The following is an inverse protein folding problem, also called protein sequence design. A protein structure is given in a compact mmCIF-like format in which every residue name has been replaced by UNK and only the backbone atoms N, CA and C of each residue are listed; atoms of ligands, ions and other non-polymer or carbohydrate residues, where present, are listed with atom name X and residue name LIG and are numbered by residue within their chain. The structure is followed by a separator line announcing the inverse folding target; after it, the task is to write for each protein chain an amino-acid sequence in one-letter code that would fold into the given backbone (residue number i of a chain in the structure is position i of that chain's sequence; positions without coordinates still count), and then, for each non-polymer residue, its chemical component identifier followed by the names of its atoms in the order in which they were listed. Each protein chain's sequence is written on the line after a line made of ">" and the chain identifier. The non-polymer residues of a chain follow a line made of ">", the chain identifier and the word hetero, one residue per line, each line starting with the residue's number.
data_IF_627859779557
#
_entry.id   IF_627859779557
#
_cell.length_a   1.000
_cell.length_b   1.000
_cell.length_c   1.000
_cell.angle_alpha   90.00
_cell.angle_beta   90.00
_cell.angle_gamma   90.00
#
_symmetry.space_group_name_H-M   'P 1'
#
loop_
_entity.id
_entity.type
_entity.pdbx_description
1 polymer ?
#
# COMPACT_ATOMS: atom_id res chain seq x y z
N UNK A 1 -37.54 -7.03 -14.57
CA UNK A 1 -36.26 -6.40 -15.18
C UNK A 1 -35.70 -5.81 -14.35
N UNK A 2 -34.37 -5.89 -13.58
CA UNK A 2 -33.82 -4.48 -12.52
C UNK A 2 -33.03 -4.02 -13.53
N UNK A 3 -33.33 -2.44 -13.57
CA UNK A 3 -32.59 -1.36 -14.00
C UNK A 3 -31.31 -1.35 -13.11
N UNK A 4 -30.41 -1.51 -13.63
CA UNK A 4 -28.87 -1.63 -13.21
C UNK A 4 -28.81 -0.05 -12.83
N UNK A 5 -28.80 0.36 -11.63
CA UNK A 5 -28.13 1.59 -10.86
C UNK A 5 -27.28 2.17 -11.67
N UNK A 6 -27.28 3.21 -12.14
CA UNK A 6 -26.22 3.86 -13.08
C UNK A 6 -25.25 4.44 -12.09
N UNK A 7 -24.04 3.80 -11.74
CA UNK A 7 -22.61 4.45 -11.02
C UNK A 7 -22.68 5.72 -11.43
N UNK A 8 -22.42 6.24 -10.00
CA UNK A 8 -21.71 7.50 -10.41
C UNK A 8 -20.79 7.94 -10.79
N UNK A 9 -19.82 8.59 -11.23
CA UNK A 9 -18.28 9.19 -11.91
C UNK A 9 -17.30 8.67 -10.40
N UNK A 10 -18.07 8.77 -9.32
CA UNK A 10 -16.82 8.69 -8.26
C UNK A 10 -16.70 6.63 -8.22
N UNK A 11 -17.91 6.75 -8.01
CA UNK A 11 -17.33 4.46 -8.02
C UNK A 11 -17.24 4.64 -9.11
N UNK A 12 -17.31 4.53 -10.11
CA UNK A 12 -16.49 4.00 -11.52
C UNK A 12 -15.16 4.54 -11.47
N UNK A 13 -14.62 5.65 -10.57
CA UNK A 13 -13.36 5.83 -10.52
C UNK A 13 -12.57 4.87 -9.35
N UNK A 14 -13.42 4.31 -8.25
CA UNK A 14 -12.77 4.07 -7.49
C UNK A 14 -12.82 2.39 -7.80
N UNK A 15 -13.65 2.01 -8.91
CA UNK A 15 -13.64 0.82 -9.23
C UNK A 15 -12.08 0.40 -10.45
N UNK A 16 -11.92 1.35 -10.77
CA UNK A 16 -11.06 1.13 -11.13
C UNK A 16 -9.32 1.32 -10.98
N UNK A 17 -9.38 1.99 -10.30
CA UNK A 17 -8.19 2.36 -9.08
C UNK A 17 -8.14 1.15 -8.48
N UNK A 18 -9.41 -0.34 -8.22
CA UNK A 18 -8.90 -1.33 -6.97
C UNK A 18 -8.53 -2.36 -8.21
N UNK A 19 -9.30 -1.91 -9.43
CA UNK A 19 -8.97 -2.83 -10.50
C UNK A 19 -7.06 -2.21 -11.01
N UNK A 20 -6.55 -1.44 -10.95
CA UNK A 20 -5.36 -0.98 -11.00
C UNK A 20 -4.49 -1.12 -9.96
N UNK A 21 -5.08 -1.35 -8.87
CA UNK A 21 -3.96 -1.78 -7.46
C UNK A 21 -3.75 -3.45 -7.82
N UNK A 22 -4.77 -3.91 -8.03
CA UNK A 22 -4.35 -5.75 -8.72
C UNK A 22 -3.15 -5.79 -9.03
N UNK A 23 -3.68 -5.12 -10.60
CA UNK A 23 -2.72 -5.48 -11.71
C UNK A 23 -1.36 -4.67 -11.44
N UNK A 24 -1.35 -3.73 -10.81
CA UNK A 24 -0.18 -3.24 -11.05
C UNK A 24 0.78 -4.00 -9.65
N UNK A 25 0.02 -4.08 -8.50
CA UNK A 25 0.62 -5.45 -7.66
C UNK A 25 1.24 -6.96 -7.97
N UNK A 26 0.57 -7.01 -9.08
CA UNK A 26 1.27 -8.52 -9.45
C UNK A 26 2.23 -8.28 -10.63
N UNK A 27 2.06 -6.86 -11.63
CA UNK A 27 3.15 -7.27 -12.79
C UNK A 27 3.95 -5.84 -12.63
N UNK A 28 3.90 -5.15 -11.81
CA UNK A 28 4.52 -3.68 -11.48
C UNK A 28 4.16 -2.73 -12.59
N UNK A 29 5.09 -1.75 -12.36
CA UNK A 29 4.25 -0.43 -13.29
C UNK A 29 4.55 -0.99 -14.82
N UNK A 30 5.79 -1.37 -14.94
CA UNK A 30 6.60 -1.71 -16.73
C UNK A 30 5.21 -2.68 -17.37
N UNK A 31 5.30 -3.98 -16.55
CA UNK A 31 4.47 -5.37 -17.03
C UNK A 31 2.93 -4.90 -16.79
N UNK A 32 2.19 -4.21 -15.83
CA UNK A 32 0.85 -3.89 -15.87
C UNK A 32 0.36 -3.09 -17.01
N UNK A 33 -0.66 -4.07 -17.52
CA UNK A 33 -1.59 -3.64 -19.01
C UNK A 33 -2.71 -2.44 -18.23
N UNK A 34 -3.16 -1.22 -18.84
CA UNK A 34 -4.09 -0.90 -18.96
C UNK A 34 -5.65 -1.16 -19.56
N UNK A 35 -5.50 -2.34 -20.54
CA UNK A 35 -6.42 -2.79 -21.39
C UNK A 35 -6.56 -3.77 -20.30
N UNK A 36 -5.83 -4.40 -19.85
CA UNK A 36 -6.63 -5.46 -18.58
C UNK A 36 -7.11 -4.75 -17.68
N UNK A 37 -6.44 -3.64 -16.79
CA UNK A 37 -7.07 -2.84 -15.69
C UNK A 37 -8.76 -2.47 -16.22
N UNK A 38 -9.07 -2.16 -17.52
CA UNK A 38 -10.17 -1.56 -17.97
C UNK A 38 -11.07 -2.85 -18.12
N UNK A 39 -10.76 -3.87 -18.44
CA UNK A 39 -11.49 -5.13 -18.57
C UNK A 39 -11.76 -5.50 -17.23
N UNK A 40 -11.09 -5.47 -16.26
CA UNK A 40 -11.48 -6.07 -14.47
C UNK A 40 -12.09 -5.41 -14.53
N UNK A 41 -12.23 -3.96 -14.85
CA UNK A 41 -13.56 -3.17 -14.28
C UNK A 41 -14.51 -2.79 -15.06
N UNK A 42 -14.68 -3.60 -16.06
CA UNK A 42 -15.87 -3.83 -17.05
C UNK A 42 -16.14 -2.53 -17.76
N UNK A 43 -14.99 -1.57 -18.01
CA UNK A 43 -14.97 -0.36 -19.68
C UNK A 43 -14.02 -0.91 -20.34
N UNK A 44 -14.14 0.07 -21.57
CA UNK A 44 -13.00 0.81 -22.17
C UNK A 44 -12.26 0.95 -21.85
N UNK A 45 -10.86 1.00 -22.40
CA UNK A 45 -9.41 1.16 -22.53
C UNK A 45 -9.47 2.80 -22.32
N UNK A 46 -10.13 3.76 -23.84
CA UNK A 46 -9.92 4.71 -23.97
C UNK A 46 -10.76 5.65 -22.58
N UNK A 47 -11.85 4.75 -21.98
CA UNK A 47 -12.39 5.89 -20.88
C UNK A 47 -11.26 5.82 -19.46
N UNK A 48 -10.47 4.33 -19.63
CA UNK A 48 -9.25 5.22 -18.65
C UNK A 48 -8.36 6.09 -18.67
N UNK A 49 -7.96 6.12 -19.74
CA UNK A 49 -7.36 7.30 -20.42
C UNK A 49 -7.61 8.43 -20.15
N UNK A 50 -9.54 8.43 -20.25
CA UNK A 50 -10.08 9.90 -20.55
C UNK A 50 -9.71 10.26 -18.87
N UNK A 51 -10.36 8.96 -18.05
CA UNK A 51 -10.02 9.91 -16.50
C UNK A 51 -8.55 10.29 -16.39
N UNK A 52 -7.58 9.18 -16.44
CA UNK A 52 -6.47 9.20 -15.72
C UNK A 52 -5.20 9.77 -16.60
N UNK A 53 -5.37 10.17 -17.77
CA UNK A 53 -4.48 10.65 -18.84
C UNK A 53 -3.75 9.58 -19.40
N UNK A 54 -2.76 9.55 -18.66
CA UNK A 54 -1.47 8.07 -18.90
C UNK A 54 -1.54 7.03 -18.02
N UNK A 55 -0.61 6.28 -18.13
CA UNK A 55 -0.48 4.71 -17.18
C UNK A 55 0.55 5.16 -16.44
N UNK A 56 1.24 6.36 -16.96
CA UNK A 56 2.15 6.79 -15.53
C UNK A 56 1.37 7.37 -14.31
N UNK A 57 0.37 8.39 -14.77
CA UNK A 57 -0.69 9.14 -13.83
C UNK A 57 -1.71 8.10 -13.33
N UNK A 58 -1.94 7.39 -13.54
CA UNK A 58 -2.85 6.21 -13.32
C UNK A 58 -2.06 5.42 -12.04
N UNK A 59 -1.09 4.88 -12.22
CA UNK A 59 0.22 4.40 -11.32
C UNK A 59 0.56 5.72 -10.36
N UNK A 60 0.84 6.69 -10.29
CA UNK A 60 1.48 7.74 -9.21
C UNK A 60 -0.49 7.59 -8.50
N UNK A 61 -1.47 8.09 -9.15
CA UNK A 61 -2.67 8.04 -8.66
C UNK A 61 -3.09 6.72 -7.67
N UNK A 62 -2.71 5.88 -8.25
CA UNK A 62 -2.60 4.34 -7.37
C UNK A 62 -1.93 4.18 -6.25
N UNK A 63 -0.35 4.55 -6.14
CA UNK A 63 0.34 4.88 -5.26
C UNK A 63 0.36 5.80 -4.20
N UNK A 64 -0.07 7.11 -4.93
CA UNK A 64 -0.71 7.80 -3.58
C UNK A 64 -2.04 7.61 -3.00
N UNK A 65 -2.73 6.91 -3.40
CA UNK A 65 -3.89 6.70 -2.73
C UNK A 65 -3.51 5.40 -1.56
N UNK A 66 -2.55 4.72 -2.02
CA UNK A 66 -1.85 3.24 -1.43
C UNK A 66 -1.20 3.94 -0.03
N UNK A 67 -0.53 4.88 -0.17
CA UNK A 67 0.07 5.85 0.65
C UNK A 67 -1.04 6.33 1.91
N UNK A 68 -1.93 7.17 1.32
CA UNK A 68 -3.17 7.59 2.22
C UNK A 68 -3.50 6.40 3.26
N UNK A 69 -4.02 5.56 2.52
CA UNK A 69 -4.99 4.26 3.05
C UNK A 69 -4.07 4.07 3.98
N UNK A 70 -2.99 3.94 3.89
CA UNK A 70 -1.45 3.62 5.35
C UNK A 70 -1.64 4.40 6.29
N UNK A 71 -1.53 5.72 5.60
CA UNK A 71 -1.57 6.84 6.89
C UNK A 71 -3.10 6.41 7.63
N UNK A 72 -4.14 6.39 6.79
CA UNK A 72 -5.37 6.30 7.52
C UNK A 72 -5.41 5.21 8.04
N UNK A 73 -4.88 3.93 7.85
CA UNK A 73 -4.40 2.82 9.06
C UNK A 73 -4.17 3.31 10.25
N UNK A 74 -2.47 3.90 10.03
CA UNK A 74 -2.02 4.22 11.01
C UNK A 74 -2.77 5.41 12.18
N UNK A 75 -3.07 6.55 11.30
CA UNK A 75 -4.30 7.15 12.45
C UNK A 75 -5.07 6.67 13.32
N UNK A 76 -6.13 5.67 12.44
CA UNK A 76 -6.99 4.61 13.43
C UNK A 76 -6.44 4.11 14.39
N UNK A 77 -4.97 3.33 14.23
CA UNK A 77 -4.39 2.60 15.18
C UNK A 77 -4.08 3.23 16.51
N UNK A 78 -3.73 4.72 15.93
CA UNK A 78 -2.73 5.52 17.18
C UNK A 78 -3.85 6.62 17.79
N UNK A 79 -5.41 6.45 17.58
CA UNK A 79 -6.57 6.68 17.87
C UNK A 79 -6.72 7.01 19.72
N UNK A 80 -6.18 8.50 20.10
CA UNK A 80 -6.27 8.36 21.78
C UNK A 80 -5.03 7.78 21.98
N UNK A 81 -4.07 7.64 21.46
CA UNK A 81 -2.52 6.91 22.18
C UNK A 81 -1.03 7.63 21.92
N UNK A 82 -0.93 7.80 22.14
CA UNK A 82 0.56 8.35 21.89
C UNK A 82 1.87 7.80 23.09
N UNK A 83 3.31 8.35 22.43
CA UNK A 83 4.74 7.35 22.52
C UNK A 83 4.34 5.78 22.20
N UNK A 84 5.14 5.18 22.58
CA UNK A 84 5.24 3.35 22.24
C UNK A 84 4.12 2.82 22.50
N UNK A 85 2.96 3.31 23.18
CA UNK A 85 1.58 2.60 22.41
C UNK A 85 1.07 2.95 21.78
N UNK A 86 1.19 3.65 21.01
CA UNK A 86 0.72 4.24 19.45
C UNK A 86 1.52 3.54 18.64
N UNK A 87 3.07 3.49 18.88
CA UNK A 87 3.95 2.43 18.00
C UNK A 87 3.69 1.04 18.13
N UNK A 88 3.26 0.56 19.09
CA UNK A 88 2.80 -0.46 18.84
C UNK A 88 1.50 -1.11 18.51
N UNK A 89 0.47 -0.18 18.69
CA UNK A 89 -0.77 0.12 17.82
C UNK A 89 -0.48 -0.17 16.77
N UNK A 90 0.44 1.19 15.71
CA UNK A 90 0.06 0.93 14.58
C UNK A 90 1.00 -0.28 14.05
N UNK A 91 2.04 -0.53 14.34
CA UNK A 91 2.58 -1.49 14.14
C UNK A 91 1.83 -3.05 13.76
N UNK A 92 0.89 -3.20 15.32
CA UNK A 92 0.05 -4.50 15.04
C UNK A 92 -1.00 -4.50 14.03
N UNK A 93 -1.54 -3.00 13.58
CA UNK A 93 -2.79 -2.66 12.61
C UNK A 93 -1.66 -3.30 11.14
N UNK A 94 -0.38 -2.63 10.99
CA UNK A 94 0.53 -2.98 9.97
C UNK A 94 0.87 -4.33 10.00
N UNK A 95 1.24 -5.69 10.78
CA UNK A 95 1.09 -6.76 10.76
C UNK A 95 -0.21 -7.28 10.55
N UNK A 96 -1.39 -7.11 10.78
CA UNK A 96 -2.58 -7.05 10.07
C UNK A 96 -2.89 -7.29 9.10
N UNK A 97 -2.37 -6.03 8.38
CA UNK A 97 -2.71 -6.02 7.19
C UNK A 97 -1.77 -7.20 6.09
N UNK A 98 -0.58 -7.67 6.63
CA UNK A 98 -0.22 -8.87 5.83
C UNK A 98 -1.32 -9.92 5.56
N UNK A 99 -2.07 -10.26 6.71
CA UNK A 99 -3.15 -10.79 6.21
C UNK A 99 -3.85 -10.84 5.94
N UNK A 100 -4.67 -9.55 5.86
CA UNK A 100 -5.95 -9.29 5.52
C UNK A 100 -5.69 -8.43 3.80
N UNK A 101 -4.97 -8.20 3.35
CA UNK A 101 -4.86 -7.39 2.58
C UNK A 101 -2.97 -7.12 1.88
N UNK A 102 -2.39 -8.25 1.45
CA UNK A 102 -1.06 -8.22 1.25
C UNK A 102 -0.67 -7.52 -0.07
N UNK A 103 -2.21 -7.18 -1.14
CA UNK A 103 -1.96 -6.97 -2.42
C UNK A 103 -1.25 -5.47 -2.06
N UNK A 104 -1.69 -4.50 -1.08
CA UNK A 104 -1.65 -3.28 -1.02
C UNK A 104 0.42 -3.26 -0.25
N UNK A 105 0.89 -3.96 0.49
CA UNK A 105 1.91 -4.21 0.59
C UNK A 105 3.07 -4.84 -0.72
N UNK A 106 2.19 -5.39 -1.21
CA UNK A 106 3.19 -5.72 -2.90
C UNK A 106 3.12 -4.39 -3.78
N UNK A 107 2.10 -3.84 -3.69
CA UNK A 107 2.04 -2.54 -4.79
C UNK A 107 3.13 -1.56 -4.34
N UNK A 108 2.92 -1.25 -2.56
CA UNK A 108 3.98 -0.64 -2.35
C UNK A 108 5.32 -1.04 -2.68
N UNK A 109 5.89 -2.32 -2.52
CA UNK A 109 6.96 -2.52 -3.03
C UNK A 109 7.17 -2.25 -4.91
N UNK A 110 6.22 -2.75 -5.05
CA UNK A 110 6.28 -2.36 -6.45
C UNK A 110 6.64 -0.63 -6.91
N UNK A 111 6.09 0.04 -6.07
CA UNK A 111 6.20 1.64 -6.04
C UNK A 111 7.68 1.86 -6.15
N UNK A 112 8.37 1.34 -5.25
CA UNK A 112 9.66 1.24 -4.44
C UNK A 112 10.79 1.24 -6.13
N UNK A 113 10.36 0.27 -6.50
CA UNK A 113 11.18 -0.12 -7.72
C UNK A 113 10.85 0.60 -9.19
N UNK A 114 9.69 1.25 -9.48
CA UNK A 114 9.39 2.08 -10.39
C UNK A 114 9.89 3.37 -9.98
N UNK A 115 10.42 3.75 -8.78
CA UNK A 115 10.88 5.45 -8.30
C UNK A 115 12.45 5.23 -8.90
N UNK A 116 12.95 4.11 -9.20
CA UNK A 116 14.51 3.87 -9.39
C UNK A 116 14.28 4.69 -10.79
N UNK A 117 13.54 4.51 -11.50
CA UNK A 117 13.45 4.76 -13.01
C UNK A 117 12.86 6.00 -13.79
N UNK A 118 11.77 6.58 -12.42
CA UNK A 118 10.88 7.58 -12.94
C UNK A 118 10.52 8.41 -11.71
N UNK A 119 11.19 9.73 -12.10
CA UNK A 119 11.45 10.83 -11.13
C UNK A 119 9.95 11.42 -10.63
N UNK A 120 8.78 11.02 -11.83
CA UNK A 120 6.91 11.68 -10.80
C UNK A 120 6.96 10.38 -10.02
N UNK A 121 7.14 9.24 -10.12
CA UNK A 121 6.61 8.41 -9.87
C UNK A 121 7.45 8.36 -8.30
N UNK A 122 8.90 8.83 -8.16
CA UNK A 122 9.73 9.00 -7.40
C UNK A 122 9.54 10.05 -6.39
N UNK A 123 8.73 11.14 -6.42
CA UNK A 123 8.34 11.98 -5.62
C UNK A 123 7.03 11.70 -5.46
N UNK A 124 5.98 11.40 -5.81
CA UNK A 124 4.75 10.68 -5.40
C UNK A 124 4.82 9.77 -4.13
N UNK A 125 6.48 8.46 -4.07
CA UNK A 125 6.49 7.70 -3.22
C UNK A 125 7.27 8.97 -1.95
N UNK A 126 8.12 9.44 -2.67
CA UNK A 126 9.02 10.55 -1.08
C UNK A 126 7.67 11.37 -0.22
N UNK A 127 7.02 11.58 -1.12
CA UNK A 127 5.78 12.41 -0.38
C UNK A 127 4.88 11.82 0.45
N UNK A 128 4.39 10.44 -0.28
CA UNK A 128 3.89 9.37 0.90
C UNK A 128 4.28 8.67 1.95
N UNK A 129 5.84 8.29 1.63
CA UNK A 129 6.61 7.90 2.85
C UNK A 129 6.86 8.86 3.56
N UNK A 130 7.22 10.06 3.08
CA UNK A 130 7.19 11.25 4.57
C UNK A 130 6.11 11.52 4.79
N UNK A 131 4.87 11.66 4.42
CA UNK A 131 3.88 11.88 5.59
C UNK A 131 3.65 10.27 6.47
N UNK A 132 3.91 9.29 6.05
CA UNK A 132 3.88 7.98 7.31
C UNK A 132 4.70 8.62 8.21
N UNK A 133 6.10 8.52 7.99
CA UNK A 133 7.27 8.90 9.20
C UNK A 133 6.78 10.76 9.75
N UNK A 134 6.11 11.30 9.13
CA UNK A 134 6.17 12.39 9.86
C UNK A 134 4.91 12.52 10.73
N UNK A 135 3.75 11.20 10.35
CA UNK A 135 2.91 11.06 11.54
C UNK A 135 3.32 10.05 12.40
N UNK A 136 4.30 9.25 12.57
CA UNK A 136 4.74 8.33 13.45
C UNK A 136 5.50 8.70 14.21
N UNK A 137 6.85 9.69 13.52
CA UNK A 137 7.21 9.80 14.91
C UNK A 137 6.73 11.19 15.75
N UNK A 138 5.45 11.97 15.05
CA UNK A 138 4.72 12.63 16.00
C UNK A 138 4.17 12.20 16.94
N UNK A 139 3.65 10.96 16.60
CA UNK A 139 2.75 10.21 17.73
C UNK A 139 2.98 9.69 19.04
N UNK A 140 4.63 9.12 18.56
CA UNK A 140 5.43 8.04 19.03
C UNK A 140 6.36 8.94 19.95
N UNK A 141 6.64 10.15 19.16
CA UNK A 141 7.73 10.34 19.79
C UNK A 141 9.08 10.03 20.48
N UNK A 142 9.68 8.99 19.75
CA UNK A 142 10.36 7.94 19.87
C UNK A 142 11.94 8.51 19.77
N UNK A 143 13.20 8.37 20.10
CA UNK A 143 14.35 8.19 19.36
C UNK A 143 14.50 8.05 18.40
N UNK A 144 15.26 8.32 17.27
CA UNK A 144 15.71 8.06 15.87
C UNK A 144 16.01 6.98 15.43
N UNK A 145 16.72 5.81 16.64
CA UNK A 145 16.89 4.51 16.21
C UNK A 145 15.69 3.45 16.35
N UNK A 146 14.64 3.60 17.36
CA UNK A 146 13.40 2.94 17.23
C UNK A 146 12.30 4.14 16.23
N UNK A 147 12.55 4.54 15.54
CA UNK A 147 11.70 5.07 14.26
C UNK A 147 12.40 4.23 13.51
N UNK A 148 13.58 4.07 13.20
CA UNK A 148 14.16 3.11 11.62
C UNK A 148 13.69 2.15 11.73
N UNK A 149 13.94 1.57 12.87
CA UNK A 149 13.59 -0.26 13.27
C UNK A 149 12.25 -0.34 12.94
N UNK A 150 11.39 0.03 13.55
CA UNK A 150 10.14 0.47 13.52
C UNK A 150 9.47 0.79 11.72
N UNK A 151 10.37 1.38 10.94
CA UNK A 151 9.62 1.50 9.53
C UNK A 151 10.68 0.26 8.63
N UNK A 152 11.84 -0.12 9.17
CA UNK A 152 12.26 -1.49 9.00
C UNK A 152 11.50 -2.88 8.76
N UNK A 153 11.09 -2.63 9.92
CA UNK A 153 9.99 -3.92 9.92
C UNK A 153 8.74 -3.95 9.17
N UNK A 154 8.21 -2.32 8.79
CA UNK A 154 7.17 -2.64 8.24
C UNK A 154 7.80 -2.46 6.62
N UNK A 155 8.84 -2.49 5.98
CA UNK A 155 9.41 -3.24 4.82
C UNK A 155 9.74 -4.46 4.71
N UNK A 156 10.53 -4.94 5.58
CA UNK A 156 10.24 -6.48 5.86
C UNK A 156 8.47 -7.05 5.89
N UNK A 157 7.80 -6.35 6.33
CA UNK A 157 6.24 -7.21 5.97
C UNK A 157 6.05 -6.81 4.61
N UNK A 158 6.73 -6.21 3.81
CA UNK A 158 6.38 -5.51 2.37
C UNK A 158 6.96 -7.33 1.41
N UNK A 159 8.19 -6.82 2.02
CA UNK A 159 8.96 -8.54 1.56
C UNK A 159 8.39 -9.59 1.44
N UNK A 160 7.93 -9.94 2.75
CA UNK A 160 7.27 -11.34 2.98
C UNK A 160 6.14 -11.11 1.79
N UNK A 161 5.16 -9.89 2.03
CA UNK A 161 4.42 -10.08 1.17
C UNK A 161 4.04 -10.54 -0.30
N UNK A 162 5.10 -9.78 -0.71
CA UNK A 162 6.36 -10.21 -2.53
C UNK A 162 6.11 -11.43 -2.51
N UNK A 163 7.00 -11.57 -1.34
CA UNK A 163 7.62 -13.95 -1.36
C UNK A 163 5.87 -14.43 -1.58
N UNK A 164 4.87 -14.08 -0.70
CA UNK A 164 3.60 -14.79 -0.62
C UNK A 164 3.60 -15.83 0.79
N UNK A 165 4.46 -14.74 1.82
CA UNK A 165 4.47 -15.84 3.07
C UNK A 165 3.93 -14.54 4.00
N UNK A 166 2.93 -15.87 4.74
CA UNK A 166 1.96 -14.71 5.84
C UNK A 166 2.24 -15.25 7.30
N UNK A 167 1.65 -15.39 8.27
CA UNK A 167 1.94 -15.43 9.77
C UNK A 167 1.63 -17.95 9.59
N UNK A 168 0.95 -18.35 8.85
CA UNK A 168 0.95 -19.44 8.52
C UNK A 168 1.75 -20.17 7.52
N UNK A 169 3.11 -19.33 7.03
CA UNK A 169 4.13 -20.13 6.53
C UNK A 169 4.66 -21.77 7.22
N UNK A 170 5.05 -22.28 6.88
CA UNK A 170 5.87 -23.74 6.93
C UNK A 170 6.88 -23.24 6.72
N UNK A 171 7.69 -21.91 6.51
CA UNK A 171 9.05 -21.90 6.20
C UNK A 171 9.90 -21.65 7.74
N UNK A 172 10.65 -21.97 8.32
CA UNK A 172 11.11 -21.86 9.65
C UNK A 172 11.96 -20.53 9.83
N UNK A 173 12.80 -20.05 8.91
CA UNK A 173 13.42 -18.57 8.91
C UNK A 173 12.32 -17.67 8.99
N UNK A 174 10.93 -17.81 7.83
CA UNK A 174 10.53 -16.98 8.11
C UNK A 174 9.29 -16.40 8.73
N UNK A 175 8.82 -17.68 9.49
CA UNK A 175 7.93 -17.99 10.71
C UNK A 175 9.00 -17.32 12.43
N UNK A 176 10.48 -17.45 12.51
CA UNK A 176 11.26 -16.78 13.06
C UNK A 176 11.00 -15.57 13.19
N UNK A 177 11.20 -14.94 11.94
CA UNK A 177 11.28 -13.37 11.59
C UNK A 177 9.68 -12.86 11.89
N UNK A 178 9.18 -13.50 11.23
CA UNK A 178 7.46 -13.11 11.72
C UNK A 178 7.00 -12.75 13.01
N UNK A 179 7.58 -14.04 14.28
CA UNK A 179 7.33 -13.70 15.17
C UNK A 179 7.97 -12.60 16.01
N UNK A 180 9.46 -12.44 15.98
CA UNK A 180 10.30 -10.87 15.66
C UNK A 180 9.23 -9.58 16.08
N UNK A 181 8.49 -9.35 14.53
CA UNK A 181 7.34 -8.37 14.19
C UNK A 181 6.72 -8.27 15.48
N UNK A 182 5.95 -9.83 15.37
CA UNK A 182 4.96 -9.44 16.73
C UNK A 182 4.83 -9.00 18.26
N UNK A 183 6.25 -9.50 18.31
CA UNK A 183 6.78 -8.75 19.78
C UNK A 183 6.96 -7.70 20.02
N UNK A 184 7.89 -6.67 19.07
CA UNK A 184 8.30 -5.56 18.80
C UNK A 184 7.56 -4.41 18.02
N UNK A 185 5.98 -5.09 17.52
CA UNK A 185 4.94 -4.22 16.71
C UNK A 185 4.07 -2.95 18.27
#
# INVERSE_FOLDING_TARGET
>A
MAVAERKTKEERRDEILEAAVAEFAANGYRGASTEAIARSAGISQPYVFRLFGTKQELFRVVVARCFRETLELFQRAAEGLRGPEALHAIGNAYVERLATDPMRLQLQLQAYTAAVEDEAIRDTVRVGYGDLVAFVDRVAGVDAATLSRFFAQGMLLNVFAAMQLGFDTTEPWAARLLAGCKENG
#
